data_IF_860601686646
#
_entry.id   IF_860601686646
#
_cell.length_a   1.000
_cell.length_b   1.000
_cell.length_c   1.000
_cell.angle_alpha   90.00
_cell.angle_beta   90.00
_cell.angle_gamma   90.00
#
_symmetry.space_group_name_H-M   'P 1'
#
loop_
_entity.id
_entity.type
_entity.pdbx_description
1 polymer ?
#
# COMPACT_ATOMS: atom_id res chain seq x y z
N UNK A 1 -3.05 -9.37 -0.94
CA UNK A 1 -3.21 -8.42 -0.48
C UNK A 1 -1.93 -7.46 -0.25
N UNK A 2 -1.98 -6.11 -0.53
CA UNK A 2 -0.83 -5.01 -0.28
C UNK A 2 -0.98 -4.37 1.15
N UNK A 3 -0.40 -4.58 2.11
CA UNK A 3 -0.39 -4.10 3.44
C UNK A 3 0.04 -2.51 3.32
N UNK A 4 -0.44 -1.24 4.10
CA UNK A 4 0.27 -0.26 4.17
C UNK A 4 1.90 -0.28 3.99
N UNK A 5 1.98 0.59 2.84
CA UNK A 5 3.91 0.33 2.49
C UNK A 5 4.26 1.03 1.29
N UNK A 6 5.34 1.00 1.00
CA UNK A 6 6.54 1.98 0.31
C UNK A 6 6.75 0.50 -0.45
N UNK A 7 6.49 0.75 -1.98
CA UNK A 7 7.67 -0.51 -2.51
C UNK A 7 8.24 0.43 -3.73
N UNK A 8 9.56 -0.02 -3.40
CA UNK A 8 10.42 1.22 -4.76
C UNK A 8 11.05 -0.19 -6.00
N UNK A 9 11.19 0.28 -7.00
CA UNK A 9 11.79 -0.72 -8.15
C UNK A 9 13.44 -0.27 -7.84
N UNK A 10 13.96 -1.08 -7.87
CA UNK A 10 15.63 -1.24 -7.72
C UNK A 10 16.30 -1.42 -9.04
N UNK A 11 15.76 -2.48 -9.58
CA UNK A 11 16.16 -3.21 -10.82
C UNK A 11 14.95 -3.57 -11.45
N UNK A 12 14.36 -4.00 -12.78
CA UNK A 12 12.93 -4.45 -13.38
C UNK A 12 12.36 -3.53 -13.54
N UNK A 13 10.97 -3.95 -14.22
CA UNK A 13 9.84 -3.45 -14.31
C UNK A 13 8.55 -4.38 -13.58
N UNK A 14 7.76 -3.47 -12.92
CA UNK A 14 6.57 -3.67 -12.73
C UNK A 14 5.43 -3.51 -12.93
N UNK A 15 4.43 -4.16 -12.77
CA UNK A 15 3.42 -3.91 -13.58
C UNK A 15 2.01 -4.26 -12.49
N UNK A 16 1.16 -3.61 -11.80
CA UNK A 16 0.07 -3.81 -10.68
C UNK A 16 -1.50 -3.37 -11.44
N UNK A 17 -2.15 -3.95 -10.99
CA UNK A 17 -3.34 -4.00 -11.56
C UNK A 17 -4.15 -3.35 -9.85
N UNK A 18 -4.89 -2.42 -9.76
CA UNK A 18 -5.47 -1.49 -8.98
C UNK A 18 -6.88 -1.10 -9.00
N UNK A 19 -7.67 -1.96 -8.29
CA UNK A 19 -9.13 -1.58 -9.22
C UNK A 19 -9.13 -2.07 -10.59
N UNK A 20 -9.02 -0.82 -11.41
CA UNK A 20 -9.44 -0.88 -12.91
C UNK A 20 -7.83 -0.17 -13.53
N UNK A 21 -7.62 -0.12 -12.80
CA UNK A 21 -5.88 0.91 -13.35
C UNK A 21 -4.83 -0.31 -13.12
N UNK A 22 -3.53 -0.11 -14.67
CA UNK A 22 -2.98 -1.04 -14.39
C UNK A 22 -1.61 -0.07 -14.24
N UNK A 23 -0.82 -0.02 -13.40
CA UNK A 23 0.19 0.64 -12.93
C UNK A 23 1.19 0.35 -13.34
N UNK A 24 2.66 1.11 -13.86
CA UNK A 24 3.67 0.47 -14.40
C UNK A 24 4.56 1.42 -13.89
N UNK A 25 5.79 1.00 -13.35
CA UNK A 25 6.95 1.46 -12.69
C UNK A 25 7.94 0.59 -12.72
N UNK A 26 9.14 1.03 -13.21
CA UNK A 26 10.24 0.40 -13.19
C UNK A 26 11.52 1.36 -12.11
N UNK A 27 12.92 1.33 -12.08
CA UNK A 27 14.01 1.78 -11.27
C UNK A 27 13.24 3.00 -10.75
N UNK A 28 14.06 2.81 -9.77
CA UNK A 28 13.82 4.69 -8.52
C UNK A 28 12.66 4.98 -8.76
N UNK A 29 11.38 4.24 -9.32
CA UNK A 29 9.60 4.67 -9.22
C UNK A 29 9.46 3.90 -7.72
N UNK A 30 8.61 3.98 -7.17
CA UNK A 30 8.09 3.50 -6.03
C UNK A 30 6.45 3.88 -6.18
N UNK A 31 5.54 3.29 -5.02
CA UNK A 31 4.05 2.98 -5.07
C UNK A 31 3.97 2.98 -3.52
N UNK A 32 2.82 4.17 -3.56
CA UNK A 32 2.95 3.71 -1.73
C UNK A 32 1.65 3.78 -1.45
N UNK A 33 1.05 3.49 -0.32
CA UNK A 33 -0.23 3.18 0.26
C UNK A 33 -0.57 3.07 2.03
N UNK A 34 -1.12 3.92 2.70
CA UNK A 34 -1.47 4.00 3.53
C UNK A 34 -2.77 2.86 4.15
N UNK A 35 -3.40 2.55 3.32
CA UNK A 35 -4.24 1.48 3.52
C UNK A 35 -4.29 -0.25 2.85
N UNK A 36 -4.85 -0.90 3.20
CA UNK A 36 -4.77 -2.37 2.96
C UNK A 36 -5.40 -2.18 1.27
N UNK A 37 -4.85 -2.76 0.21
CA UNK A 37 -5.35 -2.66 -1.17
C UNK A 37 -5.56 -4.15 -1.46
N UNK A 38 -6.55 -4.63 -2.60
CA UNK A 38 -5.95 -5.50 -3.38
C UNK A 38 -5.66 -5.09 -4.35
N UNK A 39 -4.34 -5.86 -4.62
CA UNK A 39 -3.85 -5.66 -5.88
C UNK A 39 -3.17 -6.90 -6.29
N UNK A 40 -3.05 -6.85 -7.86
CA UNK A 40 -2.60 -8.04 -8.63
C UNK A 40 -1.38 -7.46 -9.40
N UNK A 41 -0.12 -8.38 -9.61
CA UNK A 41 0.77 -7.80 -10.16
C UNK A 41 1.95 -8.95 -10.60
N UNK A 42 2.48 -8.29 -11.59
CA UNK A 42 3.14 -9.46 -12.27
C UNK A 42 4.47 -8.38 -12.21
N UNK A 43 5.63 -9.36 -12.29
CA UNK A 43 7.00 -9.01 -12.39
C UNK A 43 7.45 -8.91 -14.21
N UNK A 44 7.56 -7.63 -14.99
CA UNK A 44 7.90 -7.69 -16.32
C UNK A 44 9.35 -7.17 -16.29
N UNK A 45 10.33 -7.72 -17.20
CA UNK A 45 11.50 -7.82 -17.98
C UNK A 45 12.62 -8.31 -17.09
N UNK A 46 12.22 -9.40 -16.18
CA UNK A 46 13.04 -10.16 -15.38
C UNK A 46 13.72 -11.03 -15.94
N UNK A 47 14.66 -11.47 -16.05
CA UNK A 47 15.51 -12.66 -16.88
C UNK A 47 16.84 -13.03 -15.32
N UNK A 48 17.36 -14.03 -15.93
CA UNK A 48 18.40 -14.48 -14.89
C UNK A 48 19.76 -13.89 -14.68
N UNK A 49 20.13 -12.72 -15.95
CA UNK A 49 21.24 -11.86 -15.83
C UNK A 49 20.94 -10.42 -15.46
N UNK A 50 19.72 -10.04 -15.60
CA UNK A 50 18.92 -8.94 -15.20
C UNK A 50 17.74 -9.27 -14.08
N UNK A 51 17.58 -9.73 -13.02
CA UNK A 51 16.56 -10.29 -12.13
C UNK A 51 16.14 -9.19 -11.53
N UNK A 52 14.78 -9.27 -11.11
CA UNK A 52 14.51 -8.35 -10.19
C UNK A 52 14.34 -7.88 -8.89
N UNK A 53 14.59 -6.31 -8.48
CA UNK A 53 14.81 -6.16 -7.06
C UNK A 53 13.88 -4.90 -6.75
N UNK A 54 13.16 -5.27 -5.60
CA UNK A 54 12.66 -3.99 -5.17
C UNK A 54 13.07 -3.86 -3.69
N UNK A 55 12.55 -2.77 -3.21
CA UNK A 55 13.06 -2.45 -1.64
C UNK A 55 11.72 -2.10 -1.31
N UNK A 56 10.89 -2.79 -0.03
CA UNK A 56 9.77 -2.66 0.41
C UNK A 56 9.81 -2.25 1.86
N UNK A 57 9.05 -0.85 2.34
CA UNK A 57 8.85 -0.77 3.76
C UNK A 57 7.66 -0.65 4.30
N UNK A 58 7.22 -2.17 5.44
CA UNK A 58 6.59 -2.06 5.63
C UNK A 58 6.09 -0.49 6.62
N UNK A 59 4.82 -0.27 6.76
CA UNK A 59 4.35 0.99 7.44
C UNK A 59 3.46 0.84 8.26
N UNK A 60 3.81 1.31 9.44
CA UNK A 60 2.39 1.23 10.50
C UNK A 60 2.04 2.60 11.04
N UNK A 61 0.32 2.49 10.76
CA UNK A 61 -0.19 3.91 10.84
C UNK A 61 0.16 4.45 12.22
N UNK A 62 0.31 3.94 13.26
CA UNK A 62 0.78 3.92 14.70
C UNK A 62 2.12 4.89 14.46
N UNK A 63 2.82 4.50 14.30
CA UNK A 63 4.04 4.91 14.00
C UNK A 63 4.08 6.44 13.14
N UNK A 64 3.48 6.53 12.24
CA UNK A 64 3.39 6.87 11.26
C UNK A 64 2.72 8.73 12.19
N UNK A 65 1.46 8.21 12.63
CA UNK A 65 0.78 8.56 13.31
C UNK A 65 1.59 9.64 14.67
N UNK A 66 2.14 8.95 15.96
CA UNK A 66 3.11 9.47 16.72
C UNK A 66 4.25 10.15 15.88
N UNK A 67 4.80 9.80 14.54
CA UNK A 67 5.85 10.62 14.09
C UNK A 67 5.55 12.33 13.52
N UNK A 68 4.13 12.09 12.79
CA UNK A 68 3.11 13.28 12.33
C UNK A 68 3.07 14.17 14.15
N UNK A 69 3.39 13.70 14.99
CA UNK A 69 2.63 14.61 16.59
C UNK A 69 4.37 15.21 16.64
N UNK A 70 5.63 14.28 16.60
CA UNK A 70 6.40 14.94 17.31
C UNK A 70 6.69 15.64 16.43
N UNK A 71 6.83 15.34 15.58
CA UNK A 71 7.16 16.30 14.22
C UNK A 71 6.15 17.99 14.13
N UNK A 72 5.43 17.89 14.30
CA UNK A 72 4.16 19.65 14.67
C UNK A 72 4.03 19.43 13.28
N UNK A 73 3.28 18.29 12.54
CA UNK A 73 3.60 18.87 10.82
C UNK A 73 2.24 19.38 10.32
N UNK A 74 2.13 20.18 9.70
CA UNK A 74 0.62 20.73 9.52
C UNK A 74 -0.26 19.84 8.94
N UNK A 75 -1.60 20.34 9.51
CA UNK A 75 -2.35 19.70 9.44
C UNK A 75 -2.54 19.48 8.33
N UNK A 76 -3.78 18.23 7.70
CA UNK A 76 -4.53 18.11 6.21
C UNK A 76 -4.79 18.93 5.42
N UNK A 77 -4.85 19.85 4.06
CA UNK A 77 -6.13 20.74 3.58
C UNK A 77 -7.17 19.80 3.74
N UNK A 78 -7.91 20.36 3.64
CA UNK A 78 -9.61 20.16 3.66
C UNK A 78 -10.20 19.88 2.26
N UNK A 79 -9.68 19.96 1.62
CA UNK A 79 -9.78 19.39 0.25
C UNK A 79 -8.90 18.66 -0.78
N UNK A 80 -8.35 17.81 -1.52
CA UNK A 80 -8.18 17.45 -2.43
C UNK A 80 -8.56 15.97 -3.14
N UNK A 81 -8.49 15.82 -4.23
CA UNK A 81 -9.09 14.95 -4.60
C UNK A 81 -8.29 14.03 -5.51
N UNK A 82 -6.69 14.12 -5.16
CA UNK A 82 -5.54 13.08 -5.64
C UNK A 82 -5.69 11.72 -5.53
N UNK A 83 -5.64 10.75 -6.68
CA UNK A 83 -5.89 9.34 -6.21
C UNK A 83 -4.85 9.04 -5.67
N UNK A 84 -4.96 8.44 -4.27
CA UNK A 84 -4.16 7.46 -3.66
C UNK A 84 -2.85 6.30 -3.57
N UNK A 85 -3.10 6.04 -4.89
CA UNK A 85 -1.85 5.11 -5.33
C UNK A 85 -1.78 5.28 -6.70
N UNK A 86 -0.57 6.33 -6.56
CA UNK A 86 0.33 6.69 -7.67
C UNK A 86 1.69 6.28 -8.05
N UNK A 87 2.35 6.29 -8.78
CA UNK A 87 3.51 5.62 -8.90
C UNK A 87 4.42 7.35 -8.91
N UNK A 88 5.51 7.20 -8.62
CA UNK A 88 6.36 8.22 -8.22
C UNK A 88 7.69 7.89 -7.70
N UNK A 89 8.38 9.17 -8.72
CA UNK A 89 10.13 8.59 -8.76
C UNK A 89 10.35 9.41 -7.36
N UNK A 90 11.50 8.27 -6.88
CA UNK A 90 12.29 8.56 -5.53
C UNK A 90 13.12 10.04 -6.16
N UNK A 91 13.19 10.86 -5.07
CA UNK A 91 14.37 11.82 -4.69
C UNK A 91 15.38 11.39 -4.66
N UNK A 92 16.11 11.93 -5.20
CA UNK A 92 17.65 11.78 -4.66
C UNK A 92 18.27 11.48 -3.15
N UNK A 93 17.54 12.31 -2.29
CA UNK A 93 17.47 12.49 -1.19
C UNK A 93 17.04 10.82 -0.63
N UNK A 94 15.97 10.82 -0.89
CA UNK A 94 15.27 9.56 -0.85
C UNK A 94 16.35 7.88 -0.94
N UNK A 95 16.68 7.84 -2.08
CA UNK A 95 17.79 6.99 -2.96
C UNK A 95 18.75 6.92 -1.63
N UNK A 96 19.07 8.09 -0.94
CA UNK A 96 20.47 8.24 -0.62
C UNK A 96 20.35 7.15 1.06
N UNK A 97 19.07 7.78 1.86
CA UNK A 97 18.78 7.11 2.56
C UNK A 97 18.27 5.66 2.48
N UNK A 98 17.88 4.70 1.36
CA UNK A 98 17.51 3.50 1.46
C UNK A 98 19.14 3.11 1.20
N UNK A 99 20.13 3.95 0.29
CA UNK A 99 21.40 3.13 0.25
C UNK A 99 22.20 2.89 1.43
N UNK A 100 22.03 4.03 2.19
CA UNK A 100 22.89 3.72 3.76
C UNK A 100 21.40 2.66 4.80
N UNK A 101 20.58 2.57 4.27
CA UNK A 101 19.67 1.78 4.68
C UNK A 101 20.23 0.50 4.51
N UNK A 102 20.43 0.02 3.41
CA UNK A 102 21.38 -1.26 2.98
C UNK A 102 22.73 -1.70 3.20
N UNK A 103 23.78 -0.48 3.21
CA UNK A 103 24.62 -0.29 4.01
C UNK A 103 24.55 -0.69 5.35
N UNK A 104 24.00 -0.74 6.01
CA UNK A 104 23.82 -0.87 7.97
C UNK A 104 23.95 -2.87 7.91
N UNK A 105 23.16 -3.54 6.84
CA UNK A 105 23.07 -4.77 6.68
C UNK A 105 24.08 -5.48 6.67
N UNK A 106 25.46 -4.83 6.62
CA UNK A 106 26.99 -5.00 6.42
C UNK A 106 27.70 -5.22 8.01
N UNK A 107 27.20 -4.14 8.89
CA UNK A 107 27.17 -3.82 10.13
C UNK A 107 26.11 -3.78 10.82
N UNK A 108 25.51 -5.08 11.32
CA UNK A 108 24.77 -5.45 11.74
C UNK A 108 24.23 -4.88 13.30
N UNK A 109 25.66 -4.14 14.04
CA UNK A 109 25.65 -4.28 15.27
C UNK A 109 25.34 -2.76 15.43
N UNK A 110 25.49 -1.80 14.31
CA UNK A 110 24.78 -0.30 14.18
C UNK A 110 23.71 -0.34 14.41
N UNK A 111 22.71 -1.02 13.85
CA UNK A 111 21.27 -1.38 13.62
C UNK A 111 20.57 -0.78 14.20
N UNK A 112 20.69 -1.06 15.74
CA UNK A 112 19.78 -1.06 16.41
C UNK A 112 19.51 0.48 16.78
N UNK A 113 20.52 1.33 16.67
CA UNK A 113 20.94 2.69 17.02
C UNK A 113 20.96 3.67 15.55
N UNK A 114 21.51 3.46 14.44
CA UNK A 114 21.49 3.98 13.32
C UNK A 114 20.11 3.71 12.34
N UNK A 115 19.98 2.31 12.57
CA UNK A 115 18.46 1.90 12.09
C UNK A 115 17.32 2.31 12.10
N UNK A 116 17.04 3.13 13.34
CA UNK A 116 15.77 3.95 14.22
C UNK A 116 16.34 5.21 13.45
N UNK A 117 17.46 5.99 13.20
CA UNK A 117 16.99 7.58 12.55
C UNK A 117 17.14 7.53 11.36
N UNK A 118 17.42 6.72 10.62
CA UNK A 118 17.20 6.25 8.83
C UNK A 118 15.60 5.64 8.92
N UNK A 119 14.77 5.30 9.74
CA UNK A 119 14.03 4.80 9.55
C UNK A 119 12.92 6.53 9.95
N UNK A 120 13.31 7.15 10.73
CA UNK A 120 12.85 8.31 10.92
C UNK A 120 12.90 9.44 9.68
N UNK A 121 13.60 9.30 8.96
CA UNK A 121 14.10 9.80 8.04
C UNK A 121 13.50 9.54 6.47
N UNK A 122 13.29 8.26 6.44
CA UNK A 122 12.32 7.72 5.25
C UNK A 122 11.04 7.95 5.24
N UNK A 123 10.44 8.01 6.69
CA UNK A 123 9.14 8.47 7.14
C UNK A 123 9.49 9.90 7.03
N UNK A 124 9.94 11.03 7.26
CA UNK A 124 9.90 12.39 6.73
C UNK A 124 9.84 12.29 5.50
N UNK A 125 10.37 11.91 4.66
CA UNK A 125 10.73 11.84 3.38
C UNK A 125 9.24 11.58 2.22
N UNK A 126 8.63 10.56 2.82
CA UNK A 126 7.68 10.06 2.67
C UNK A 126 6.45 10.78 2.96
N UNK A 127 6.44 11.59 3.79
CA UNK A 127 5.08 12.29 4.70
C UNK A 127 5.19 13.05 3.80
N UNK A 128 6.21 14.19 3.69
CA UNK A 128 6.70 15.15 2.85
C UNK A 128 7.14 15.33 1.43
N UNK A 129 7.28 13.97 0.92
CA UNK A 129 7.18 13.83 -0.81
C UNK A 129 6.04 13.51 -1.31
N UNK A 130 6.01 13.26 -2.66
CA UNK A 130 4.69 12.75 -3.72
C UNK A 130 4.25 11.30 -2.64
N UNK A 131 3.08 11.56 -2.55
CA UNK A 131 2.18 10.86 -1.94
C UNK A 131 1.86 10.88 -0.62
N UNK A 132 3.22 11.69 -0.07
CA UNK A 132 2.53 11.95 1.68
C UNK A 132 1.23 12.35 1.94
N UNK A 133 0.48 13.25 1.30
CA UNK A 133 -0.72 13.38 1.84
C UNK A 133 -1.78 11.82 1.67
N UNK A 134 -1.61 11.13 0.89
CA UNK A 134 -2.10 9.67 0.88
C UNK A 134 -2.18 8.87 2.45
N UNK A 135 -0.37 9.37 2.66
CA UNK A 135 -0.24 8.35 4.10
C UNK A 135 -0.67 9.17 5.15
N UNK A 136 -0.51 10.75 4.92
CA UNK A 136 -1.15 11.50 6.35
C UNK A 136 -2.49 11.23 6.24
N UNK A 137 -3.68 11.31 5.12
CA UNK A 137 -5.27 10.87 5.38
C UNK A 137 -5.21 9.09 5.47
N UNK A 138 -4.44 8.07 5.60
CA UNK A 138 -4.55 7.19 6.15
C UNK A 138 -4.48 6.97 7.90
N UNK A 139 -3.72 8.04 8.21
CA UNK A 139 -3.14 7.84 9.63
C UNK A 139 -3.97 9.11 10.71
N UNK A 140 -3.89 10.62 9.82
CA UNK A 140 -4.72 11.57 10.12
C UNK A 140 -6.06 11.82 10.69
N UNK A 141 -6.78 10.36 10.59
CA UNK A 141 -8.31 10.49 11.01
C UNK A 141 -7.92 10.40 12.19
N UNK A 142 -8.31 11.27 12.85
CA UNK A 142 -9.76 10.38 14.58
C UNK A 142 -10.51 9.67 13.85
N UNK A 143 -11.69 9.28 14.90
CA UNK A 143 -12.73 8.31 14.50
C UNK A 143 -13.26 7.89 13.18
N UNK A 144 -13.20 9.16 12.10
CA UNK A 144 -14.00 8.84 10.63
C UNK A 144 -12.87 8.20 9.20
N UNK A 145 -11.33 8.26 9.82
CA UNK A 145 -10.70 7.78 8.57
C UNK A 145 -10.04 6.56 9.24
N UNK A 146 -9.80 6.33 10.86
CA UNK A 146 -9.73 4.78 11.24
C UNK A 146 -11.41 4.30 10.61
N UNK A 147 -12.31 4.67 10.43
CA UNK A 147 -13.62 4.12 10.03
C UNK A 147 -13.64 3.25 8.56
N UNK A 148 -12.98 4.34 7.31
CA UNK A 148 -12.21 3.17 6.29
C UNK A 148 -11.16 2.30 6.25
N UNK A 149 -10.22 2.28 7.52
CA UNK A 149 -9.59 1.25 8.00
C UNK A 149 -10.34 -0.18 8.43
N UNK A 150 -11.44 0.55 9.44
CA UNK A 150 -12.46 -0.64 10.10
C UNK A 150 -12.98 -1.54 8.97
N UNK A 151 -13.46 -0.93 8.03
CA UNK A 151 -14.76 -1.34 6.86
C UNK A 151 -13.59 -2.28 5.86
N UNK A 152 -12.44 -1.91 5.52
CA UNK A 152 -11.61 -2.60 5.04
C UNK A 152 -11.45 -3.66 5.61
N UNK A 153 -11.02 -3.66 7.11
CA UNK A 153 -10.62 -4.64 7.51
C UNK A 153 -12.09 -5.96 8.12
N UNK A 154 -13.20 -5.41 8.27
CA UNK A 154 -14.39 -6.10 8.40
C UNK A 154 -14.40 -6.81 7.00
N UNK A 155 -14.82 -6.02 5.93
CA UNK A 155 -14.66 -6.48 4.18
C UNK A 155 -13.72 -7.98 4.05
N UNK A 156 -12.22 -7.71 4.27
CA UNK A 156 -11.60 -8.71 4.76
C UNK A 156 -11.68 -10.26 4.96
N UNK A 157 -12.32 -10.05 6.63
CA UNK A 157 -12.50 -10.90 7.61
C UNK A 157 -13.83 -11.53 6.99
N UNK A 158 -15.11 -10.79 6.79
CA UNK A 158 -16.17 -10.85 5.97
C UNK A 158 -16.40 -11.16 4.37
N UNK A 159 -15.31 -11.53 3.48
CA UNK A 159 -15.18 -11.36 2.24
C UNK A 159 -15.96 -12.07 1.86
N UNK A 160 -16.06 -13.12 1.88
CA UNK A 160 -17.17 -14.55 1.18
C UNK A 160 -18.89 -14.34 1.74
N UNK A 161 -19.18 -13.99 2.69
CA UNK A 161 -20.39 -12.99 2.76
C UNK A 161 -21.21 -12.01 2.33
N UNK A 162 -22.41 -11.74 1.69
CA UNK A 162 -23.01 -11.00 1.30
C UNK A 162 -23.06 -9.58 1.75
N UNK A 163 -22.31 -8.71 1.30
CA UNK A 163 -21.87 -7.12 1.74
C UNK A 163 -23.12 -6.20 1.78
N UNK A 164 -23.83 -6.23 3.11
CA UNK A 164 -24.89 -5.19 2.74
C UNK A 164 -24.14 -3.13 3.66
N UNK A 165 -24.30 -2.48 2.95
CA UNK A 165 -23.70 -1.20 2.73
C UNK A 165 -24.25 -0.90 3.68
N UNK A 166 -25.36 -0.88 4.28
CA UNK A 166 -25.96 -0.11 5.16
C UNK A 166 -25.43 -0.78 6.61
N UNK A 167 -25.21 -2.21 6.77
CA UNK A 167 -24.91 -2.75 8.06
C UNK A 167 -23.36 -2.53 7.94
N UNK A 168 -22.49 -2.62 6.96
CA UNK A 168 -20.97 -1.69 7.20
C UNK A 168 -21.15 -0.53 7.23
N UNK A 169 -22.16 0.35 7.20
CA UNK A 169 -22.09 1.55 7.47
C UNK A 169 -22.61 1.83 9.14
N UNK A 170 -23.62 1.22 9.20
CA UNK A 170 -23.89 1.13 10.97
C UNK A 170 -22.39 0.33 11.84
N UNK A 171 -21.81 -0.45 11.55
CA UNK A 171 -20.40 -0.89 11.98
C UNK A 171 -19.00 0.08 12.07
N UNK A 172 -19.11 0.82 11.30
CA UNK A 172 -18.47 2.15 11.08
C UNK A 172 -18.90 3.54 11.55
N UNK A 173 -19.77 3.30 12.17
CA UNK A 173 -20.92 4.75 12.75
C UNK A 173 -20.66 5.59 11.45
N UNK A 174 -21.02 5.52 10.16
CA UNK A 174 -20.87 6.55 9.17
C UNK A 174 -22.45 6.40 8.11
N UNK A 175 -22.95 7.65 7.70
CA UNK A 175 -24.18 7.36 6.97
C UNK A 175 -23.62 6.17 5.87
N UNK A 176 -24.62 5.49 4.75
CA UNK A 176 -24.06 4.64 3.72
C UNK A 176 -23.23 5.93 2.49
N UNK A 177 -24.09 7.13 2.41
CA UNK A 177 -23.23 8.06 1.40
C UNK A 177 -22.18 8.28 2.07
N UNK A 178 -21.52 8.71 3.08
CA UNK A 178 -20.22 9.52 3.32
C UNK A 178 -19.31 7.91 3.71
N UNK A 179 -19.40 6.75 4.18
CA UNK A 179 -19.18 5.15 3.93
C UNK A 179 -18.28 5.41 2.26
N UNK A 180 -19.23 5.64 0.86
CA UNK A 180 -19.10 5.36 -0.10
C UNK A 180 -18.42 6.14 -0.47
N UNK A 181 -18.57 7.46 -0.14
CA UNK A 181 -17.52 8.65 -0.59
C UNK A 181 -15.96 8.18 0.10
N UNK A 182 -15.71 8.02 1.35
CA UNK A 182 -14.81 8.00 1.95
C UNK A 182 -13.91 6.73 1.28
N UNK A 183 -15.17 5.42 1.41
CA UNK A 183 -14.03 4.25 0.67
C UNK A 183 -13.24 4.78 -0.62
N UNK A 184 -14.35 5.04 -1.32
CA UNK A 184 -13.92 5.28 -2.72
C UNK A 184 -12.79 6.19 -3.30
N UNK A 185 -13.05 7.60 -2.01
CA UNK A 185 -11.54 7.85 -2.07
C UNK A 185 -10.43 7.83 -1.93
N UNK A 186 -10.08 6.84 -0.39
CA UNK A 186 -9.47 5.77 0.10
C UNK A 186 -8.56 5.04 -0.54
N UNK A 187 -9.58 3.94 -1.31
CA UNK A 187 -9.08 2.75 -2.32
C UNK A 187 -9.32 2.80 -4.00
N UNK A 188 -9.57 4.13 -3.95
CA UNK A 188 -10.24 3.94 -5.42
C UNK A 188 -11.84 3.16 -6.18
N UNK A 189 -12.00 2.31 -5.27
CA UNK A 189 -13.66 1.52 -5.25
C UNK A 189 -14.41 1.89 -4.41
N UNK A 190 -15.46 1.25 -4.87
CA UNK A 190 -16.61 0.87 -4.15
C UNK A 190 -16.71 0.23 -2.98
N UNK A 191 -17.02 -0.34 -1.37
CA UNK A 191 -16.70 -1.41 -1.00
C UNK A 191 -17.42 -2.43 -1.42
N UNK A 192 -17.81 -2.48 -2.52
CA UNK A 192 -18.43 -3.67 -3.56
C UNK A 192 -17.81 -4.34 -4.08
N UNK A 193 -16.99 -3.16 -5.42
CA UNK A 193 -15.89 -3.53 -5.91
C UNK A 193 -14.34 -4.07 -4.71
N UNK A 194 -14.29 -3.70 -3.95
CA UNK A 194 -13.23 -3.99 -3.16
C UNK A 194 -13.44 -5.51 -2.32
N UNK A 195 -14.63 -5.67 -2.05
CA UNK A 195 -14.87 -7.14 -1.63
C UNK A 195 -14.98 -7.77 -3.13
N UNK A 196 -15.64 -7.51 -4.06
CA UNK A 196 -15.06 -8.21 -5.48
C UNK A 196 -13.71 -8.82 -5.75
N UNK A 197 -12.53 -7.65 -5.61
CA UNK A 197 -11.53 -8.04 -5.66
C UNK A 197 -10.66 -9.19 -4.90
N UNK A 198 -11.16 -8.92 -3.57
CA UNK A 198 -10.63 -9.76 -2.25
C UNK A 198 -10.81 -11.39 -2.34
N UNK A 199 -11.75 -10.95 -3.39
CA UNK A 199 -12.74 -12.65 -3.27
C UNK A 199 -12.02 -13.16 -4.21
N UNK A 200 -11.60 -12.57 -5.63
CA UNK A 200 -10.95 -13.12 -6.74
C UNK A 200 -9.59 -13.24 -6.54
N UNK A 201 -8.75 -12.25 -5.73
CA UNK A 201 -7.75 -12.90 -4.85
C UNK A 201 -7.44 -13.88 -4.09
N UNK A 202 -8.16 -14.41 -2.91
CA UNK A 202 -8.44 -15.34 -2.54
C UNK A 202 -8.43 -16.59 -3.06
N UNK A 203 -9.53 -16.72 -3.82
CA UNK A 203 -10.25 -18.09 -5.26
C UNK A 203 -8.82 -18.25 -5.38
N UNK A 204 -8.00 -17.08 -6.23
CA UNK A 204 -6.71 -16.94 -6.95
C UNK A 204 -5.75 -17.92 -5.98
N UNK A 205 -5.51 -17.35 -5.18
CA UNK A 205 -4.66 -17.91 -3.90
C UNK A 205 -5.20 -19.32 -3.35
N UNK A 206 -5.97 -19.82 -3.05
CA UNK A 206 -6.42 -21.21 -3.19
C UNK A 206 -6.54 -22.64 -4.51
N UNK A 207 -6.78 -21.72 -5.46
CA UNK A 207 -6.13 -22.52 -6.66
C UNK A 207 -4.73 -22.61 -6.92
N UNK A 208 -3.98 -21.58 -7.08
CA UNK A 208 -2.41 -21.84 -6.49
C UNK A 208 -1.90 -22.71 -5.19
N UNK A 209 -2.65 -22.46 -4.23
CA UNK A 209 -1.83 -23.15 -3.59
C UNK A 209 -2.58 -24.85 -3.76
N UNK A 210 -3.84 -25.19 -4.00
CA UNK A 210 -4.37 -26.73 -4.26
C UNK A 210 -3.93 -27.36 -5.39
N UNK A 211 -3.36 -26.51 -6.18
CA UNK A 211 -2.09 -27.04 -7.36
C UNK A 211 -0.87 -27.81 -7.40
N UNK A 212 -0.74 -27.94 -6.56
CA UNK A 212 0.93 -28.12 -6.24
C UNK A 212 1.59 -29.71 -6.67
N UNK A 213 0.75 -29.77 -7.75
CA UNK A 213 0.95 -30.95 -8.42
C UNK A 213 0.34 -30.59 -9.56
N UNK A 214 1.58 -30.83 -10.66
CA UNK A 214 1.50 -31.12 -12.37
C UNK A 214 1.71 -29.73 -12.73
N UNK A 215 2.76 -29.15 -13.17
CA UNK A 215 2.78 -28.10 -14.82
C UNK A 215 3.77 -26.92 -14.73
N UNK A 216 4.84 -26.99 -15.00
CA UNK A 216 5.24 -25.14 -15.78
C UNK A 216 4.13 -24.87 -16.88
N UNK A 217 4.63 -23.86 -17.20
CA UNK A 217 3.96 -22.72 -18.18
C UNK A 217 3.01 -21.72 -17.75
N UNK A 218 3.33 -20.53 -18.42
CA UNK A 218 2.52 -19.44 -17.72
C UNK A 218 1.47 -19.03 -18.15
N UNK A 219 -0.12 -18.67 -17.18
CA UNK A 219 -1.24 -18.85 -17.99
C UNK A 219 -1.70 -16.87 -16.96
N UNK A 220 -2.25 -16.58 -17.70
CA UNK A 220 -2.68 -14.92 -17.41
C UNK A 220 -2.02 -13.96 -16.70
N UNK A 221 -1.08 -13.07 -17.74
CA UNK A 221 -0.50 -12.35 -17.12
C UNK A 221 -0.89 -11.26 -16.47
N UNK A 222 -2.23 -11.07 -16.07
CA UNK A 222 -2.95 -9.96 -15.24
C UNK A 222 -3.93 -10.65 -13.60
N UNK A 223 -4.25 -12.14 -14.09
CA UNK A 223 -5.28 -13.15 -13.53
C UNK A 223 -4.93 -14.13 -12.50
#
# INVERSE_FOLDING_TARGET
MLQPSMCMIVQGHKEMLVGDRVLHYGPAQYVQTGVAMPVAGRIVKATTTEPYYGLRVDIDPKEIAAFMLEMDLPPLPERDDGSIVTVHRASEALLDVFLRLLRLLERPGDLPVLGRLIKQEIMYHLLTGPGGMSLRRAVAGGHHEQAVSRAISWIREHYDEPLRIAELAQVVHLSPSVLHRRFKTATIMSPLQYQKQVRLLEARRRLMSGGAGSGDGGLSGWL
#
